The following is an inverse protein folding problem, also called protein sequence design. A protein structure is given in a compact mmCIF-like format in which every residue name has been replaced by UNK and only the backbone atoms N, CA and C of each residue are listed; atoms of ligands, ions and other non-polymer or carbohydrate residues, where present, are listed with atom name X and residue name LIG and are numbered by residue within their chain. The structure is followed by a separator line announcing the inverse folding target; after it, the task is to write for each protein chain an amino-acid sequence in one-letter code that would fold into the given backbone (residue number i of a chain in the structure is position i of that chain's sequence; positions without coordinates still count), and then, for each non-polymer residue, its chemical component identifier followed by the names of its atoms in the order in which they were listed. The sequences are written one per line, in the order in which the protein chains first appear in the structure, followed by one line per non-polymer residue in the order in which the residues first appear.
data_IF_903186855234
#
_entry.id   IF_903186855234
#
_cell.length_a   1.000
_cell.length_b   1.000
_cell.length_c   1.000
_cell.angle_alpha   90.00
_cell.angle_beta   90.00
_cell.angle_gamma   90.00
#
_symmetry.space_group_name_H-M   'P 1'
#
loop_
_entity.id
_entity.type
_entity.pdbx_description
1 polymer ?
#
# COMPACT_ATOMS: atom_id res chain seq x y z
N UNK A 1 -14.54 -0.62 -10.67
CA UNK A 1 -13.09 -0.89 -9.64
C UNK A 1 -12.41 0.46 -9.89
N UNK A 2 -12.01 1.37 -8.67
CA UNK A 2 -11.37 2.44 -8.80
C UNK A 2 -10.53 2.65 -7.68
N UNK A 3 -9.04 3.22 -7.64
CA UNK A 3 -8.27 3.39 -6.15
C UNK A 3 -8.07 4.47 -5.63
N UNK A 4 -7.59 4.69 -4.80
CA UNK A 4 -6.95 6.04 -4.25
C UNK A 4 -6.35 6.32 -3.12
N UNK A 5 -5.34 6.79 -3.53
CA UNK A 5 -4.43 6.70 -2.00
C UNK A 5 -4.92 7.36 -0.60
N UNK A 6 -5.29 7.00 0.38
CA UNK A 6 -5.47 7.90 1.34
C UNK A 6 -4.95 8.61 1.91
N UNK A 7 -3.71 8.07 2.54
CA UNK A 7 -2.70 8.63 3.42
C UNK A 7 -1.63 7.67 3.34
N UNK A 8 -0.18 8.18 3.36
CA UNK A 8 0.86 7.59 3.80
C UNK A 8 1.65 7.65 5.05
N UNK A 9 1.22 7.07 6.08
CA UNK A 9 1.04 7.52 7.78
C UNK A 9 1.56 5.76 8.79
N UNK A 10 2.11 6.13 9.63
CA UNK A 10 1.49 5.57 10.89
C UNK A 10 0.48 4.45 11.16
N UNK A 11 0.72 3.23 11.34
CA UNK A 11 -0.87 2.67 12.13
C UNK A 11 -1.69 3.56 13.05
N UNK A 12 -1.02 4.53 13.66
CA UNK A 12 -1.95 5.19 14.25
C UNK A 12 -2.79 6.30 14.17
N UNK A 13 -2.34 6.80 13.03
CA UNK A 13 -2.80 7.88 12.47
C UNK A 13 -3.41 7.65 11.50
N UNK A 14 -3.65 7.04 10.87
CA UNK A 14 -4.62 5.88 9.58
C UNK A 14 -6.28 6.17 10.44
N UNK A 15 -6.88 7.21 10.18
CA UNK A 15 -8.50 7.20 10.37
C UNK A 15 -9.08 6.47 9.41
N UNK A 16 -9.48 5.61 10.20
CA UNK A 16 -10.41 4.57 9.29
C UNK A 16 -11.16 4.52 8.63
N UNK A 17 -10.98 3.52 7.21
CA UNK A 17 -11.61 3.85 6.05
C UNK A 17 -13.31 3.41 6.15
N UNK A 18 -14.46 3.89 6.11
CA UNK A 18 -15.26 3.33 5.73
C UNK A 18 -15.36 2.54 4.60
N UNK A 19 -14.51 2.60 3.76
CA UNK A 19 -14.44 1.25 2.11
C UNK A 19 -13.24 0.28 2.60
N UNK A 20 -13.45 -0.88 2.03
CA UNK A 20 -12.19 -1.77 1.62
C UNK A 20 -10.86 -1.17 1.28
N UNK A 21 -9.84 -1.14 2.13
CA UNK A 21 -8.60 -0.58 1.55
C UNK A 21 -7.24 -1.44 1.83
N UNK A 22 -6.37 -1.66 1.18
CA UNK A 22 -5.07 -2.40 1.00
C UNK A 22 -4.44 -1.12 1.66
N UNK A 23 -3.30 -1.94 2.71
CA UNK A 23 -2.31 -1.98 3.55
C UNK A 23 -0.93 -2.09 2.83
N UNK A 24 0.10 -1.12 2.15
CA UNK A 24 1.46 -1.44 1.43
C UNK A 24 2.20 -0.87 2.66
N UNK A 25 2.86 -1.69 2.87
CA UNK A 25 4.85 -1.22 3.86
C UNK A 25 5.55 -0.63 3.08
N UNK A 26 5.76 0.62 3.53
CA UNK A 26 7.06 1.30 2.99
C UNK A 26 8.06 1.75 3.61
N UNK A 27 9.19 1.08 3.67
CA UNK A 27 10.68 1.39 3.75
C UNK A 27 10.94 2.54 3.21
N UNK A 28 12.11 3.24 3.48
CA UNK A 28 13.28 3.86 3.34
C UNK A 28 14.09 3.54 2.47
N UNK A 29 14.07 3.87 1.14
CA UNK A 29 14.87 3.50 0.00
C UNK A 29 14.83 2.57 -0.57
N UNK A 30 13.68 1.80 -0.73
CA UNK A 30 13.09 0.49 -1.71
C UNK A 30 13.32 0.72 -3.01
N UNK A 31 13.49 -0.48 -4.14
CA UNK A 31 13.57 -0.62 -4.81
C UNK A 31 12.14 -0.62 -5.94
N UNK A 32 12.24 -0.42 -6.91
CA UNK A 32 11.28 -0.97 -7.53
C UNK A 32 10.50 -2.17 -7.90
N UNK A 33 11.35 -3.57 -7.60
CA UNK A 33 10.87 -4.79 -7.11
C UNK A 33 10.38 -4.72 -6.28
N UNK A 34 11.50 -4.37 -4.75
CA UNK A 34 10.53 -4.33 -3.34
C UNK A 34 9.17 -3.85 -3.34
N UNK A 35 9.16 -2.63 -4.16
CA UNK A 35 7.64 -2.00 -3.55
C UNK A 35 6.31 -3.01 -4.53
N UNK A 36 6.97 -3.48 -5.83
CA UNK A 36 5.89 -4.41 -6.55
C UNK A 36 5.65 -5.51 -5.67
N UNK A 37 6.95 -5.92 -4.65
CA UNK A 37 6.65 -7.05 -4.22
C UNK A 37 5.76 -7.20 -3.01
N UNK A 38 5.90 -5.55 -1.93
CA UNK A 38 4.92 -5.26 -1.11
C UNK A 38 3.55 -5.09 -1.21
N UNK A 39 3.37 -4.35 -2.88
CA UNK A 39 2.43 -4.32 -3.38
C UNK A 39 1.33 -6.20 -3.64
N UNK A 40 2.22 -6.55 -4.13
CA UNK A 40 1.73 -7.95 -4.28
C UNK A 40 1.24 -8.64 -3.00
N UNK A 41 1.98 -8.49 -2.10
CA UNK A 41 1.99 -9.17 -0.95
C UNK A 41 0.61 -8.83 -0.08
N UNK A 42 0.22 -7.43 -0.01
CA UNK A 42 -0.77 -6.56 0.72
C UNK A 42 -1.91 -6.99 0.12
N UNK A 43 -2.01 -6.91 -1.37
CA UNK A 43 -3.58 -7.39 -2.19
C UNK A 43 -3.96 -8.96 -1.94
N UNK A 44 -2.46 -9.57 -1.91
CA UNK A 44 -2.48 -11.12 -1.68
C UNK A 44 -2.61 -12.22 0.17
N UNK A 45 -3.04 -10.54 0.91
CA UNK A 45 -2.95 -10.94 2.12
C UNK A 45 -4.35 -11.28 2.61
N UNK A 46 -4.53 -12.42 3.48
CA UNK A 46 -6.24 -12.58 4.29
C UNK A 46 -6.11 -11.49 5.01
N UNK A 47 -5.25 -10.56 5.34
CA UNK A 47 -5.74 -9.63 6.70
C UNK A 47 -7.09 -8.47 5.10
N UNK A 48 -6.52 -9.11 4.21
CA UNK A 48 -7.42 -7.56 2.74
C UNK A 48 -8.20 -8.86 2.04
N UNK A 49 -9.13 -8.88 2.56
CA UNK A 49 -10.47 -10.01 1.77
C UNK A 49 -11.54 -9.11 1.45
N UNK A 50 -12.01 -8.92 0.02
CA UNK A 50 -12.90 -8.49 -0.05
C UNK A 50 -14.12 -9.29 -0.67
N UNK A 51 -15.29 -9.34 0.16
CA UNK A 51 -16.27 -10.70 0.00
C UNK A 51 -16.73 -10.97 -1.70
N UNK A 52 -16.52 -11.58 -1.96
CA UNK A 52 -16.79 -12.13 -3.36
C UNK A 52 -16.16 -11.70 -4.40
N UNK A 53 -15.27 -11.59 -4.21
CA UNK A 53 -14.11 -11.39 -5.32
C UNK A 53 -13.33 -12.75 -5.51
N UNK A 54 -12.70 -13.00 -7.00
CA UNK A 54 -11.98 -13.72 -7.45
C UNK A 54 -10.43 -13.03 -8.01
N UNK A 55 -9.84 -14.23 -8.07
CA UNK A 55 -8.39 -14.03 -8.41
C UNK A 55 -7.80 -12.85 -9.42
N UNK A 56 -9.47 -12.84 -10.61
CA UNK A 56 -8.64 -12.31 -11.84
C UNK A 56 -9.41 -10.83 -10.95
N UNK A 57 -10.13 -10.35 -10.40
CA UNK A 57 -10.20 -9.31 -9.81
C UNK A 57 -9.08 -8.73 -9.02
N UNK A 58 -8.50 -9.87 -8.24
CA UNK A 58 -7.06 -9.40 -7.49
C UNK A 58 -5.58 -9.16 -7.97
N UNK A 59 -5.84 -10.04 -9.31
CA UNK A 59 -5.18 -9.91 -10.31
C UNK A 59 -5.08 -8.47 -11.20
N UNK A 60 -6.30 -7.80 -10.86
CA UNK A 60 -6.64 -6.51 -11.72
C UNK A 60 -6.12 -5.48 -10.89
N UNK A 61 -6.80 -5.63 -9.52
CA UNK A 61 -6.24 -4.58 -8.24
C UNK A 61 -4.91 -4.30 -8.18
N UNK A 62 -3.87 -5.46 -8.60
CA UNK A 62 -2.56 -5.32 -8.48
C UNK A 62 -2.36 -4.71 -9.66
N UNK A 63 -2.40 -4.97 -10.74
CA UNK A 63 -1.64 -4.30 -11.82
C UNK A 63 -2.22 -2.76 -11.76
N UNK A 64 -3.15 -2.41 -11.47
CA UNK A 64 -3.67 -0.98 -11.34
C UNK A 64 -2.54 -0.63 -10.32
N UNK A 65 -2.82 -0.55 -8.83
CA UNK A 65 -2.10 -0.05 -8.17
C UNK A 65 -0.71 0.04 -8.22
N UNK A 66 0.14 -1.11 -8.85
CA UNK A 66 1.17 -0.99 -9.68
C UNK A 66 1.63 0.09 -10.94
N UNK A 67 0.04 0.40 -11.90
CA UNK A 67 0.25 1.07 -12.81
C UNK A 67 -0.09 2.94 -12.35
N UNK A 68 -0.27 2.95 -11.41
CA UNK A 68 -1.44 3.82 -10.96
C UNK A 68 -0.14 4.86 -9.70
N UNK A 69 0.09 4.05 -8.71
CA UNK A 69 0.99 4.25 -8.06
C UNK A 69 2.40 4.18 -7.64
N UNK A 70 3.42 3.01 -8.37
CA UNK A 70 4.25 2.13 -8.09
C UNK A 70 5.25 3.60 -8.10
N UNK A 71 5.46 4.52 -9.26
CA UNK A 71 6.00 5.68 -9.37
C UNK A 71 6.09 6.87 -7.86
N UNK A 72 4.81 7.29 -7.28
CA UNK A 72 4.81 7.78 -6.54
C UNK A 72 4.98 7.41 -4.99
N UNK A 73 5.17 5.80 -4.50
CA UNK A 73 5.24 4.84 -3.79
C UNK A 73 7.08 4.78 -3.82
N UNK A 74 7.50 4.70 -4.57
CA UNK A 74 9.25 4.93 -5.45
C UNK A 74 9.83 6.13 -4.82
N UNK A 75 9.16 7.31 -5.28
CA UNK A 75 9.44 8.22 -5.05
C UNK A 75 9.56 8.48 -3.79
N UNK A 76 7.97 8.48 -3.06
CA UNK A 76 8.32 8.66 -1.35
C UNK A 76 9.11 7.28 -0.64
N UNK A 77 9.28 6.60 -1.02
CA UNK A 77 10.60 5.38 -0.07
C UNK A 77 11.49 5.97 0.01
N UNK A 78 12.01 6.53 -1.27
CA UNK A 78 13.78 7.12 -1.50
C UNK A 78 13.72 8.73 -0.46
N UNK A 79 12.95 9.41 -0.58
CA UNK A 79 12.73 10.73 -0.13
C UNK A 79 12.26 10.70 1.79
N UNK A 80 11.40 9.57 2.04
CA UNK A 80 10.91 9.26 3.81
C UNK A 80 12.16 9.21 4.47
N UNK A 81 12.18 9.76 5.65
CA UNK A 81 13.37 9.56 6.53
C UNK A 81 13.11 7.79 6.70
N UNK A 82 14.41 7.63 7.21
CA UNK A 82 14.89 6.43 8.28
C UNK A 82 14.25 5.81 9.27
N UNK A 83 14.13 5.33 9.77
CA UNK A 83 13.72 4.54 11.27
C UNK A 83 14.39 5.43 12.08
N UNK A 84 15.71 5.32 11.79
CA UNK A 84 17.13 5.77 12.79
C UNK A 84 17.15 7.54 13.04
N UNK A 85 16.17 7.83 12.04
CA UNK A 85 16.27 9.52 11.66
C UNK A 85 14.62 9.56 12.41
N UNK A 86 13.73 9.04 12.58
CA UNK A 86 12.73 8.83 12.77
C UNK A 86 12.40 8.14 14.40
N UNK A 87 13.62 7.67 14.80
CA UNK A 87 13.36 7.18 16.36
C UNK A 87 12.58 5.93 16.61
N UNK A 88 11.92 5.51 15.67
CA UNK A 88 11.02 4.41 15.87
C UNK A 88 11.36 3.55 14.89
N UNK A 89 11.28 2.05 15.27
CA UNK A 89 11.18 1.29 14.49
C UNK A 89 9.69 1.10 13.81
N UNK A 90 8.66 1.52 13.98
CA UNK A 90 7.12 1.86 13.65
C UNK A 90 7.27 1.39 12.06
N UNK A 91 7.07 0.62 11.17
CA UNK A 91 6.49 0.62 9.69
C UNK A 91 5.38 1.97 9.39
N UNK A 92 5.72 2.36 8.31
CA UNK A 92 4.85 3.65 7.50
C UNK A 92 3.98 2.55 6.75
N UNK A 93 2.82 2.71 6.39
CA UNK A 93 1.81 2.14 5.09
C UNK A 93 2.00 2.87 4.44
N UNK A 94 1.06 2.78 3.05
CA UNK A 94 0.33 3.51 2.34
C UNK A 94 -0.88 2.30 1.93
N UNK A 95 -2.02 3.54 2.72
CA UNK A 95 -3.57 3.24 2.25
C UNK A 95 -4.30 3.34 1.32
N UNK A 96 -4.53 2.08 0.57
CA UNK A 96 -5.03 2.53 -0.98
C UNK A 96 -6.79 1.98 -0.92
N UNK A 97 -7.62 2.91 -0.54
CA UNK A 97 -8.83 2.67 -0.77
C UNK A 97 -9.39 1.97 -2.29
N UNK A 98 -10.12 0.92 -2.07
CA UNK A 98 -11.13 0.83 -3.41
C UNK A 98 -11.97 0.81 -3.24
N UNK A 99 -12.65 1.34 -4.66
CA UNK A 99 -13.64 1.19 -4.86
C UNK A 99 -14.29 0.64 -5.75
N UNK A 100 -15.13 -0.28 -5.22
CA UNK A 100 -16.07 -1.36 -6.15
C UNK A 100 -17.30 -0.55 -6.75
#
# INVERSE_FOLDING_TARGET
MDICLIDICLPDYFPDSGVPYVQIDIEHGMTRGEIEGTIRRAVDSEDFTIAGWDDQQYGTLRRMINAQLLKYLLTYSRNMASNEERGTDESVHAYVAVLV
#
